data_IF_979055826206
#
_entry.id   IF_979055826206
#
_cell.length_a   1.000
_cell.length_b   1.000
_cell.length_c   1.000
_cell.angle_alpha   90.00
_cell.angle_beta   90.00
_cell.angle_gamma   90.00
#
_symmetry.space_group_name_H-M   'P 1'
#
loop_
_entity.id
_entity.type
_entity.pdbx_description
1 polymer ?
#
# COMPACT_ATOMS: atom_id res chain seq x y z
N UNK A 1 -6.46 -16.97 22.26
CA UNK A 1 -6.08 -15.36 22.06
C UNK A 1 -6.66 -15.31 20.29
N UNK A 2 -8.17 -14.75 20.38
CA UNK A 2 -8.36 -14.46 19.01
C UNK A 2 -7.18 -13.12 18.44
N UNK A 3 -6.59 -13.80 17.07
CA UNK A 3 -5.53 -12.34 16.75
C UNK A 3 -6.62 -11.45 16.21
N UNK A 4 -6.77 -10.38 16.69
CA UNK A 4 -7.22 -8.97 15.76
C UNK A 4 -6.87 -8.83 14.99
N UNK A 5 -5.38 -9.07 14.89
CA UNK A 5 -4.99 -8.93 13.01
C UNK A 5 -4.40 -10.32 12.34
N UNK A 6 -5.09 -10.69 11.13
CA UNK A 6 -4.28 -11.56 10.49
C UNK A 6 -2.74 -11.62 10.42
N UNK A 7 -2.29 -12.80 10.47
CA UNK A 7 -0.62 -12.64 10.22
C UNK A 7 -0.34 -12.29 8.37
N UNK A 8 0.93 -11.67 8.75
CA UNK A 8 1.37 -11.09 7.28
C UNK A 8 1.21 -11.64 5.92
N UNK A 9 1.64 -13.04 6.18
CA UNK A 9 1.40 -14.06 5.23
C UNK A 9 0.23 -15.01 5.22
N UNK A 10 -0.99 -14.48 5.67
CA UNK A 10 -2.35 -15.03 5.79
C UNK A 10 -3.13 -14.20 5.04
N UNK A 11 -2.91 -12.52 4.84
CA UNK A 11 -3.28 -11.66 4.53
C UNK A 11 -2.92 -11.22 3.01
N UNK A 12 -1.89 -11.59 2.47
CA UNK A 12 -0.72 -12.16 1.43
C UNK A 12 -1.64 -12.66 0.63
N UNK A 13 -1.77 -13.97 1.27
CA UNK A 13 -2.76 -15.79 0.31
C UNK A 13 -4.20 -15.16 0.17
N UNK A 14 -4.38 -14.30 1.18
CA UNK A 14 -5.70 -14.19 0.74
C UNK A 14 -6.45 -12.78 -0.41
N UNK A 15 -5.34 -11.88 -0.05
CA UNK A 15 -5.07 -10.66 -1.54
C UNK A 15 -4.88 -11.70 -2.65
N UNK A 16 -3.89 -12.52 -3.35
CA UNK A 16 -3.58 -13.03 -4.14
C UNK A 16 -4.92 -14.09 -4.46
N UNK A 17 -5.64 -14.70 -3.39
CA UNK A 17 -6.77 -15.62 -3.61
C UNK A 17 -8.15 -14.89 -4.50
N UNK A 18 -8.49 -13.47 -3.82
CA UNK A 18 -9.33 -12.41 -4.17
C UNK A 18 -9.20 -12.06 -5.48
N UNK A 19 -7.80 -11.83 -5.81
CA UNK A 19 -7.55 -11.00 -7.18
C UNK A 19 -7.60 -12.15 -8.08
N UNK A 20 -7.55 -13.72 -8.41
CA UNK A 20 -7.78 -14.30 -8.96
C UNK A 20 -9.42 -14.85 -8.99
N UNK A 21 -9.74 -15.37 -7.94
CA UNK A 21 -11.43 -15.24 -8.00
C UNK A 21 -12.58 -13.57 -8.60
N UNK A 22 -11.88 -12.60 -8.58
CA UNK A 22 -12.44 -11.45 -9.11
C UNK A 22 -12.02 -10.72 -10.78
N UNK A 23 -11.08 -11.29 -10.78
CA UNK A 23 -10.48 -10.77 -12.32
C UNK A 23 -9.99 -12.07 -13.17
N UNK A 24 -10.58 -13.27 -12.78
CA UNK A 24 -10.59 -14.42 -13.60
C UNK A 24 -8.98 -14.62 -14.32
N UNK A 25 -8.39 -13.55 -13.91
CA UNK A 25 -6.29 -13.36 -14.32
C UNK A 25 -5.55 -14.00 -13.16
N UNK A 26 -4.48 -14.75 -13.21
CA UNK A 26 -3.64 -15.34 -12.46
C UNK A 26 -2.71 -13.70 -12.21
N UNK A 27 -3.03 -13.30 -10.81
CA UNK A 27 -2.63 -12.80 -10.22
C UNK A 27 -1.41 -12.81 -9.08
N UNK A 28 -0.62 -12.30 -8.72
CA UNK A 28 0.34 -12.61 -7.74
C UNK A 28 0.72 -11.43 -7.08
N UNK A 29 1.25 -11.57 -5.57
CA UNK A 29 1.83 -10.20 -5.23
C UNK A 29 3.35 -10.47 -4.50
N UNK A 30 4.54 -9.81 -4.97
CA UNK A 30 5.40 -10.11 -3.95
C UNK A 30 5.90 -8.80 -3.09
N UNK A 31 6.34 -9.16 -2.03
CA UNK A 31 7.00 -8.64 -1.43
C UNK A 31 8.67 -8.12 -1.24
N UNK A 32 8.98 -6.99 -1.63
CA UNK A 32 10.77 -6.92 -1.67
C UNK A 32 11.20 -6.15 -0.58
N UNK A 33 12.00 -6.46 0.33
CA UNK A 33 12.38 -5.69 1.09
C UNK A 33 13.87 -4.67 0.66
N UNK A 34 14.50 -5.36 -0.52
CA UNK A 34 15.28 -4.49 -1.32
C UNK A 34 14.95 -4.26 -2.48
N UNK A 35 14.87 -3.48 -3.37
CA UNK A 35 15.17 -2.82 -4.96
C UNK A 35 16.55 -3.23 -5.69
N UNK A 36 16.35 -4.68 -6.24
CA UNK A 36 17.44 -4.77 -7.32
C UNK A 36 17.06 -3.85 -8.62
N UNK A 37 17.71 -3.87 -9.91
CA UNK A 37 17.50 -3.14 -10.84
C UNK A 37 16.80 -3.35 -12.10
N UNK A 38 15.90 -4.41 -11.55
CA UNK A 38 15.42 -4.68 -12.55
C UNK A 38 13.95 -4.34 -11.88
N UNK A 39 13.22 -4.26 -10.91
CA UNK A 39 12.23 -4.00 -9.96
C UNK A 39 12.08 -2.60 -10.13
N UNK A 40 13.74 -1.45 -10.14
CA UNK A 40 14.13 0.05 -9.74
C UNK A 40 13.13 0.08 -11.53
N UNK A 41 13.57 -0.49 -12.46
CA UNK A 41 12.87 -0.44 -14.03
C UNK A 41 11.71 -0.53 -14.08
N UNK A 42 10.62 -1.57 -13.47
CA UNK A 42 9.54 -1.69 -13.64
C UNK A 42 8.92 -0.40 -12.98
N UNK A 43 9.39 -0.25 -11.44
CA UNK A 43 8.84 0.92 -10.42
C UNK A 43 8.86 2.63 -11.49
N UNK A 44 9.99 2.86 -12.25
CA UNK A 44 10.66 4.21 -13.08
C UNK A 44 8.77 3.75 -14.33
N UNK A 45 9.26 2.35 -14.86
CA UNK A 45 7.89 2.48 -15.95
C UNK A 45 6.31 2.56 -15.74
N UNK A 46 6.23 2.30 -14.57
CA UNK A 46 4.64 2.19 -13.91
C UNK A 46 4.47 4.01 -13.94
N UNK A 47 5.54 4.51 -12.89
CA UNK A 47 5.67 6.06 -12.06
C UNK A 47 5.72 7.12 -13.66
N UNK A 48 6.08 6.91 -14.87
CA UNK A 48 6.75 7.82 -15.74
C UNK A 48 4.67 7.78 -16.69
N UNK A 49 4.35 6.37 -16.49
CA UNK A 49 3.12 5.84 -17.21
C UNK A 49 1.89 6.92 -16.59
N UNK A 50 2.46 6.71 -14.91
CA UNK A 50 0.95 7.14 -14.28
C UNK A 50 0.94 8.93 -13.39
N UNK A 51 2.15 9.14 -13.49
CA UNK A 51 2.43 10.57 -12.94
C UNK A 51 3.00 11.45 -14.24
N UNK A 52 1.99 12.92 -13.95
CA UNK A 52 2.79 13.97 -14.62
C UNK A 52 4.23 14.44 -14.31
N UNK A 53 4.93 15.05 -15.57
CA UNK A 53 6.29 14.72 -15.41
C UNK A 53 7.10 15.93 -14.09
N UNK A 54 6.53 16.42 -13.39
CA UNK A 54 6.90 16.91 -12.10
C UNK A 54 6.43 16.50 -11.03
N UNK A 55 5.65 15.04 -10.92
CA UNK A 55 5.94 14.05 -9.96
C UNK A 55 6.58 12.82 -10.21
N UNK A 56 7.03 12.56 -11.11
CA UNK A 56 7.69 11.47 -11.64
C UNK A 56 9.41 11.28 -11.09
N UNK A 57 9.60 10.08 -10.99
CA UNK A 57 10.71 9.89 -9.80
C UNK A 57 11.81 10.15 -11.43
N UNK A 58 12.94 10.64 -10.68
CA UNK A 58 14.05 10.30 -11.65
C UNK A 58 14.89 8.54 -10.80
N UNK A 59 15.34 7.73 -12.14
CA UNK A 59 15.85 6.34 -11.21
C UNK A 59 16.51 6.71 -10.26
N UNK A 60 17.65 7.86 -10.21
CA UNK A 60 18.31 7.88 -8.50
C UNK A 60 17.66 8.41 -7.51
N UNK A 61 16.50 8.71 -7.32
CA UNK A 61 15.43 9.00 -6.10
C UNK A 61 14.82 7.81 -5.96
N UNK A 62 14.56 7.22 -7.04
CA UNK A 62 13.91 5.30 -6.53
C UNK A 62 15.12 4.59 -5.93
N UNK A 63 16.38 4.66 -6.62
CA UNK A 63 17.47 4.00 -6.01
C UNK A 63 17.61 4.23 -4.70
N UNK A 64 17.49 5.86 -4.42
CA UNK A 64 18.05 6.12 -2.70
C UNK A 64 16.52 5.72 -2.16
N UNK A 65 15.58 5.61 -2.35
CA UNK A 65 14.53 6.04 -1.58
C UNK A 65 14.28 4.19 -1.27
N UNK A 66 14.78 3.45 -2.18
CA UNK A 66 14.93 1.92 -1.81
C UNK A 66 16.42 1.36 -0.58
N UNK A 67 16.62 2.21 -0.45
CA UNK A 67 17.67 2.45 0.75
C UNK A 67 17.27 2.92 2.08
N UNK A 68 16.26 3.36 2.47
CA UNK A 68 15.73 3.79 3.75
C UNK A 68 15.57 2.72 4.29
N UNK A 69 15.57 2.78 5.65
CA UNK A 69 15.72 1.92 6.91
C UNK A 69 14.12 1.66 6.90
N UNK A 70 13.79 0.18 6.92
CA UNK A 70 12.65 -0.75 7.03
C UNK A 70 12.04 0.10 5.77
N UNK A 71 12.83 -0.10 4.38
CA UNK A 71 11.98 -0.04 3.05
C UNK A 71 11.37 -1.44 2.76
N UNK A 72 10.34 -1.11 2.02
CA UNK A 72 9.68 -2.12 1.34
C UNK A 72 9.06 -1.77 0.27
N UNK A 73 8.97 -2.72 -0.52
CA UNK A 73 8.04 -2.81 -1.73
C UNK A 73 7.47 -3.87 -2.14
N UNK A 74 5.58 -3.48 -2.25
CA UNK A 74 4.89 -4.79 -2.97
C UNK A 74 4.87 -4.76 -4.03
N UNK A 75 4.96 -5.40 -5.34
CA UNK A 75 4.79 -5.44 -6.11
C UNK A 75 3.48 -6.43 -7.13
N UNK A 76 2.44 -5.85 -7.29
CA UNK A 76 1.11 -6.49 -8.22
C UNK A 76 1.78 -7.16 -9.55
N UNK A 77 1.44 -8.66 -9.92
CA UNK A 77 1.48 -8.42 -11.50
C UNK A 77 0.35 -9.64 -11.89
N UNK A 78 -0.34 -9.14 -12.81
CA UNK A 78 -1.03 -10.31 -13.23
C UNK A 78 -0.38 -11.00 -14.94
N UNK A 79 -1.47 -11.72 -14.77
CA UNK A 79 -0.69 -12.74 -15.95
C UNK A 79 0.87 -12.63 -16.69
N UNK A 80 1.88 -12.14 -15.33
CA UNK A 80 2.91 -11.95 -15.51
C UNK A 80 3.58 -10.25 -15.76
N UNK A 81 2.46 -9.55 -16.09
CA UNK A 81 3.04 -8.30 -16.05
C UNK A 81 2.62 -7.07 -14.94
N UNK A 82 3.27 -6.42 -14.90
CA UNK A 82 3.10 -5.42 -13.63
C UNK A 82 2.39 -4.54 -13.74
N UNK A 83 1.32 -4.47 -12.71
CA UNK A 83 -0.07 -4.07 -12.75
C UNK A 83 0.04 -2.68 -11.47
N UNK A 84 0.18 -3.10 -10.28
CA UNK A 84 0.64 -1.77 -9.31
C UNK A 84 1.44 -1.93 -8.69
N UNK A 85 2.23 -1.30 -8.16
CA UNK A 85 3.37 -1.63 -6.88
C UNK A 85 3.19 -0.33 -5.87
N UNK A 86 3.24 -0.49 -4.66
CA UNK A 86 3.26 0.15 -3.50
C UNK A 86 4.96 0.46 -2.41
N UNK A 87 5.03 1.05 -2.22
CA UNK A 87 6.66 1.20 -1.25
C UNK A 87 6.46 2.11 -0.52
N UNK A 88 7.34 1.86 0.33
CA UNK A 88 7.63 2.97 1.56
C UNK A 88 8.52 2.35 2.56
N UNK A 89 8.82 3.17 3.66
CA UNK A 89 9.85 2.85 4.54
C UNK A 89 10.12 3.60 6.00
N UNK A 90 10.25 3.31 6.91
CA UNK A 90 10.66 3.61 8.21
C UNK A 90 10.63 5.50 7.94
N UNK A 91 9.88 6.35 8.74
CA UNK A 91 9.95 7.72 8.60
C UNK A 91 11.64 7.45 9.69
N UNK A 92 11.74 8.90 9.24
CA UNK A 92 13.13 9.33 9.49
C UNK A 92 12.93 10.03 10.88
N UNK A 93 11.94 10.53 11.12
CA UNK A 93 11.85 11.41 12.16
C UNK A 93 10.92 10.91 13.18
N UNK A 94 10.62 9.77 13.06
CA UNK A 94 9.44 9.07 14.07
C UNK A 94 9.64 7.48 13.57
N UNK A 95 10.65 6.55 14.56
CA UNK A 95 10.79 5.23 14.31
C UNK A 95 9.44 4.40 14.78
N UNK A 96 8.58 4.45 14.97
CA UNK A 96 7.20 4.35 15.34
C UNK A 96 6.06 4.12 14.41
N UNK A 97 6.38 4.95 13.34
CA UNK A 97 5.90 5.50 11.85
C UNK A 97 6.38 4.85 10.48
N UNK A 98 5.67 4.24 9.80
CA UNK A 98 5.79 3.65 8.33
C UNK A 98 5.42 4.48 7.41
N UNK A 99 5.82 5.56 6.65
CA UNK A 99 6.10 6.24 5.41
C UNK A 99 5.32 5.74 4.38
N UNK A 100 4.38 5.30 3.60
CA UNK A 100 3.92 5.16 2.67
C UNK A 100 4.47 6.36 1.72
N UNK A 101 5.22 6.10 0.62
CA UNK A 101 5.80 7.03 -0.06
C UNK A 101 5.35 6.84 -1.54
N UNK A 102 5.16 6.00 -2.02
CA UNK A 102 4.36 5.86 -3.14
C UNK A 102 2.90 4.94 -3.02
N UNK A 103 1.74 4.81 -3.97
CA UNK A 103 1.07 3.85 -4.06
C UNK A 103 0.39 4.30 -5.45
N UNK A 104 0.79 3.07 -6.23
CA UNK A 104 0.85 3.42 -8.58
C UNK A 104 -0.01 2.19 -8.46
N UNK A 105 -1.32 2.56 -9.62
CA UNK A 105 -1.73 0.95 -10.05
C UNK A 105 -2.02 1.83 -11.76
N UNK A 106 -1.67 0.54 -12.50
CA UNK A 106 -1.72 1.18 -14.07
C UNK A 106 -3.23 0.86 -14.43
N UNK A 107 -4.13 -0.26 -13.81
CA UNK A 107 -5.24 0.05 -14.26
C UNK A 107 -6.37 0.43 -12.85
N UNK A 108 -7.03 1.65 -13.14
CA UNK A 108 -7.80 2.05 -11.87
C UNK A 108 -9.43 1.03 -11.74
N UNK A 109 -10.50 1.19 -10.79
CA UNK A 109 -11.46 0.61 -10.45
C UNK A 109 -11.14 -0.92 -10.36
N UNK A 110 -9.87 -1.36 -10.05
CA UNK A 110 -10.01 -2.98 -9.86
C UNK A 110 -9.55 -3.03 -8.27
N UNK A 111 -9.90 -1.93 -7.51
CA UNK A 111 -9.29 -2.32 -5.94
C UNK A 111 -7.96 -2.44 -5.48
N UNK A 112 -6.90 -2.52 -6.53
CA UNK A 112 -5.49 -2.72 -6.19
C UNK A 112 -5.03 -1.66 -5.21
N UNK A 113 -5.40 -0.57 -5.67
CA UNK A 113 -4.69 0.32 -4.41
C UNK A 113 -5.27 0.21 -2.91
N UNK A 114 -6.33 0.17 -2.78
CA UNK A 114 -6.92 -0.53 -1.43
C UNK A 114 -6.23 -1.51 -0.73
N UNK A 115 -6.47 -2.33 -1.56
CA UNK A 115 -5.55 -3.97 -1.39
C UNK A 115 -4.54 -3.86 -1.25
N UNK A 116 -3.44 -2.62 -1.70
CA UNK A 116 -2.11 -2.74 -1.63
C UNK A 116 -1.48 -1.53 -0.56
N UNK A 117 -2.94 -0.72 0.03
CA UNK A 117 -2.95 0.04 1.00
C UNK A 117 -2.86 -0.77 2.38
N UNK A 118 -4.10 -1.52 2.44
CA UNK A 118 -4.24 -2.55 3.49
C UNK A 118 -3.22 -3.29 3.72
N UNK A 119 -2.33 -3.96 2.57
CA UNK A 119 -1.75 -5.58 2.99
C UNK A 119 -0.83 -4.52 3.74
N UNK A 120 -0.24 -2.61 3.11
CA UNK A 120 0.93 -2.14 3.70
C UNK A 120 0.43 -2.00 5.31
N UNK A 121 -1.01 -1.46 5.41
CA UNK A 121 -1.10 -1.55 7.06
C UNK A 121 -1.00 -2.93 8.31
N UNK A 122 -0.96 -4.21 7.41
CA UNK A 122 -0.87 -5.35 8.12
C UNK A 122 -0.12 -5.87 8.36
N UNK A 123 0.98 -5.21 7.24
CA UNK A 123 3.23 -5.04 7.73
C UNK A 123 2.96 -4.43 8.56
N UNK A 124 2.49 -3.69 8.71
CA UNK A 124 3.29 -2.23 9.56
C UNK A 124 2.65 -2.89 11.09
N UNK A 125 1.73 -3.40 11.39
CA UNK A 125 1.14 -4.02 12.90
C UNK A 125 2.13 -5.18 12.60
N UNK A 126 2.24 -6.29 11.82
CA UNK A 126 3.03 -7.57 12.13
C UNK A 126 4.58 -7.04 12.31
N UNK A 127 5.15 -6.12 11.59
CA UNK A 127 6.49 -5.36 12.19
C UNK A 127 6.54 -4.51 13.50
N UNK A 128 5.47 -4.21 14.12
CA UNK A 128 5.77 -3.49 15.18
C UNK A 128 5.66 -1.82 15.13
N UNK A 129 5.28 -1.31 14.11
CA UNK A 129 4.97 -0.12 13.99
C UNK A 129 3.76 -0.04 14.45
N UNK A 130 3.26 1.31 14.69
CA UNK A 130 2.40 2.25 15.60
C UNK A 130 1.37 2.82 14.78
N UNK A 131 2.19 3.62 13.96
CA UNK A 131 1.34 4.41 12.79
C UNK A 131 1.43 4.10 11.62
N UNK A 132 0.64 4.62 10.31
CA UNK A 132 1.37 4.71 9.43
C UNK A 132 0.93 6.44 8.57
N UNK A 133 1.83 7.00 7.76
CA UNK A 133 2.21 8.65 7.80
C UNK A 133 2.05 8.02 6.10
N UNK A 134 1.20 9.43 5.06
CA UNK A 134 1.70 9.47 3.60
C UNK A 134 1.22 11.14 3.43
N UNK A 135 2.10 11.64 2.39
CA UNK A 135 1.60 12.71 1.96
C UNK A 135 0.92 12.55 0.61
N UNK A 136 0.10 13.57 0.37
CA UNK A 136 -1.05 13.43 -0.97
C UNK A 136 -1.31 14.73 -1.69
N UNK A 137 -1.75 15.31 -2.52
CA UNK A 137 -2.80 15.88 -3.09
C UNK A 137 -4.05 15.94 -2.68
N UNK A 138 -5.29 17.33 -2.71
CA UNK A 138 -6.98 17.31 -2.56
C UNK A 138 -7.31 16.14 -3.77
N UNK A 139 -7.09 16.52 -5.05
CA UNK A 139 -6.93 16.22 -6.09
C UNK A 139 -5.71 15.97 -6.59
N UNK A 140 -6.01 14.65 -7.62
CA UNK A 140 -4.80 15.12 -8.58
C UNK A 140 -5.34 15.53 -9.95
N UNK A 141 -4.77 15.26 -10.93
CA UNK A 141 -4.88 16.09 -12.68
C UNK A 141 -5.75 15.14 -12.88
N UNK A 142 -6.64 14.34 -12.70
CA UNK A 142 -7.53 14.17 -12.86
C UNK A 142 -8.92 14.26 -12.49
N UNK A 143 -8.83 14.83 -10.83
CA UNK A 143 -9.54 15.13 -10.52
C UNK A 143 -9.92 14.62 -9.59
N UNK A 144 -9.24 13.47 -9.20
CA UNK A 144 -9.49 12.20 -7.90
C UNK A 144 -9.15 12.54 -6.79
N UNK A 145 -10.51 12.24 -6.03
CA UNK A 145 -10.06 12.63 -4.07
C UNK A 145 -9.37 11.70 -3.44
N UNK A 146 -8.04 11.87 -3.55
CA UNK A 146 -7.12 11.33 -3.02
C UNK A 146 -7.21 11.31 -1.34
N UNK A 147 -7.33 11.99 -0.57
CA UNK A 147 -7.57 12.31 0.65
C UNK A 147 -8.64 11.96 0.86
N UNK A 148 -9.75 11.32 -0.01
CA UNK A 148 -11.32 10.68 0.38
C UNK A 148 -10.91 9.29 0.34
N UNK A 149 -10.07 8.83 -0.93
CA UNK A 149 -9.23 8.06 -1.10
C UNK A 149 -8.72 6.97 0.32
N UNK A 150 -7.86 7.68 0.95
CA UNK A 150 -6.66 7.72 1.94
C UNK A 150 -7.51 7.34 3.24
N UNK A 151 -8.41 8.06 3.21
CA UNK A 151 -9.52 8.62 4.53
C UNK A 151 -10.58 7.47 4.30
N UNK A 152 -11.37 6.67 3.38
CA UNK A 152 -11.69 5.45 3.50
C UNK A 152 -11.01 4.44 3.64
N UNK A 153 -10.08 4.04 3.76
CA UNK A 153 -8.66 3.01 4.29
C UNK A 153 -8.19 3.38 5.49
N UNK A 154 -8.11 4.91 6.54
CA UNK A 154 -7.63 5.06 7.41
C UNK A 154 -7.59 5.94 8.24
N UNK A 155 -7.50 7.39 7.22
CA UNK A 155 -5.88 7.94 7.28
C UNK A 155 -6.44 9.42 7.34
N UNK A 156 -6.26 10.33 8.59
CA UNK A 156 -6.97 11.39 8.97
C UNK A 156 -5.99 12.29 8.21
N UNK A 157 -6.46 13.76 8.04
CA UNK A 157 -5.35 14.79 7.87
C UNK A 157 -4.95 15.49 9.29
N UNK A 158 -3.16 15.57 8.77
CA UNK A 158 -2.89 16.12 10.06
C UNK A 158 -2.52 17.54 9.61
N UNK A 159 -1.96 17.83 8.32
CA UNK A 159 -1.45 19.14 7.95
C UNK A 159 -1.62 19.62 6.33
N UNK A 160 -1.67 20.26 6.13
CA UNK A 160 -1.78 21.11 4.95
C UNK A 160 -1.32 22.19 4.64
N UNK A 161 -0.59 22.54 3.23
CA UNK A 161 0.09 23.50 3.34
C UNK A 161 -0.55 24.26 1.85
N UNK A 162 -0.31 25.54 1.99
CA UNK A 162 -0.73 26.80 0.77
C UNK A 162 -1.09 26.17 -0.71
N UNK A 163 0.35 25.50 -0.98
CA UNK A 163 0.55 24.61 -1.92
C UNK A 163 -0.17 23.50 -2.59
N UNK A 164 -1.12 22.71 -1.95
CA UNK A 164 -1.85 21.47 -2.03
C UNK A 164 -1.10 20.43 -1.66
N UNK A 165 -0.22 20.50 -0.94
CA UNK A 165 0.16 18.97 -0.31
C UNK A 165 -0.72 18.54 1.02
N UNK A 166 -1.05 17.56 0.98
CA UNK A 166 -1.66 16.86 2.31
C UNK A 166 -0.89 15.66 3.23
N UNK A 167 -0.99 15.99 4.01
CA UNK A 167 -0.28 14.74 5.28
C UNK A 167 -1.19 14.45 5.81
N UNK A 168 -1.32 12.71 5.77
CA UNK A 168 -2.19 12.34 5.92
C UNK A 168 -1.76 10.91 7.51
N UNK A 169 -2.27 10.64 8.09
CA UNK A 169 -1.73 10.30 9.35
C UNK A 169 -3.02 8.93 9.74
N UNK A 170 -2.53 7.48 10.12
CA UNK A 170 -3.52 6.45 10.41
C UNK A 170 -2.48 5.71 11.65
N UNK A 171 -3.58 5.87 12.89
CA UNK A 171 -3.56 4.94 14.00
C UNK A 171 -3.33 3.56 13.61
N UNK A 172 -2.43 2.71 13.94
CA UNK A 172 -2.87 1.39 13.67
C UNK A 172 -3.55 0.38 14.63
N UNK A 173 -5.20 0.60 14.58
CA UNK A 173 -6.14 0.06 15.22
C UNK A 173 -6.57 -1.25 15.00
N UNK A 174 -6.48 -2.72 15.71
CA UNK A 174 -6.39 -3.83 15.47
C UNK A 174 -7.64 -3.81 14.77
N UNK A 175 -8.94 -3.80 15.21
CA UNK A 175 -10.54 -3.60 14.60
C UNK A 175 -10.51 -3.02 13.82
N UNK A 176 -10.09 -1.59 13.31
CA UNK A 176 -10.36 -1.09 12.09
C UNK A 176 -9.62 -1.53 10.70
N UNK A 177 -7.92 -2.14 10.88
CA UNK A 177 -7.43 -3.22 9.73
C UNK A 177 -8.30 -4.65 10.15
N UNK A 178 -8.67 -4.80 10.50
CA UNK A 178 -9.27 -6.35 10.68
C UNK A 178 -10.78 -6.07 9.73
N UNK A 179 -11.20 -5.03 9.32
CA UNK A 179 -12.60 -4.23 9.29
C UNK A 179 -12.29 -4.14 7.75
N UNK A 180 -10.97 -3.29 6.93
CA UNK A 180 -10.10 -3.32 5.93
C UNK A 180 -9.76 -4.61 5.39
N UNK A 181 -9.19 -5.75 6.30
CA UNK A 181 -9.02 -7.01 5.98
C UNK A 181 -10.05 -8.10 5.07
N UNK A 182 -11.14 -7.82 5.96
CA UNK A 182 -12.44 -8.51 5.33
C UNK A 182 -12.71 -7.59 3.92
N UNK A 183 -12.54 -6.41 3.86
CA UNK A 183 -13.14 -5.68 2.96
C UNK A 183 -12.79 -5.94 1.83
N UNK A 184 -11.17 -5.80 1.66
CA UNK A 184 -10.07 -5.31 0.35
C UNK A 184 -9.34 -6.72 0.02
N UNK A 185 -9.36 -7.51 1.09
CA UNK A 185 -8.78 -8.76 1.19
C UNK A 185 -9.30 -10.01 0.84
N UNK A 186 -10.65 -10.28 1.86
CA UNK A 186 -11.38 -11.01 1.32
C UNK A 186 -11.55 -12.23 2.33
N UNK A 187 -10.82 -11.48 3.82
CA UNK A 187 -10.81 -12.33 4.97
C UNK A 187 -11.94 -12.77 5.80
N UNK A 188 -13.27 -13.10 5.04
CA UNK A 188 -14.19 -13.02 5.36
C UNK A 188 -14.77 -14.43 6.80
N UNK A 189 -13.78 -15.21 6.37
CA UNK A 189 -13.95 -17.00 6.72
C UNK A 189 -13.03 -17.51 7.47
N UNK A 190 -12.00 -17.10 7.80
CA UNK A 190 -11.19 -17.42 8.76
C UNK A 190 -11.28 -17.01 10.46
N UNK A 191 -12.76 -16.28 10.82
CA UNK A 191 -12.31 -16.02 11.98
C UNK A 191 -13.55 -17.05 12.91
N UNK A 192 -14.65 -17.56 11.55
CA UNK A 192 -15.70 -18.62 12.14
C UNK A 192 -15.17 -19.70 12.57
N UNK A 193 -14.03 -20.79 11.92
CA UNK A 193 -13.54 -22.20 11.91
C UNK A 193 -12.88 -21.91 13.48
N UNK A 194 -12.56 -21.14 14.20
CA UNK A 194 -11.69 -21.09 15.74
C UNK A 194 -12.80 -20.41 16.79
N UNK A 195 -13.41 -21.23 16.88
CA UNK A 195 -14.43 -20.98 18.42
C UNK A 195 -13.98 -22.16 18.69
N UNK A 196 -13.50 -22.40 20.10
CA UNK A 196 -12.78 -23.25 20.69
C UNK A 196 -14.07 -24.32 21.88
#
# INVERSE_FOLDING_TARGET
MDKLVPLFEDALKAAEKKLGDSQGERCSLKLYTHMGEHIQRIVEMIDHEKFRSELQYAMEEIRARGRHHGFMLFLLTCEGEPMAYLYGYMDPDDKSTFYIDTVTTLQEGKGFGSMLVTLSLVFCVDTGYSRAKLSTEELDEKERHLVKFYGDLGFGVVTSSSEGGVTMESKLEPDRIRDLCKKHLGLEAWLEEWTP
#
